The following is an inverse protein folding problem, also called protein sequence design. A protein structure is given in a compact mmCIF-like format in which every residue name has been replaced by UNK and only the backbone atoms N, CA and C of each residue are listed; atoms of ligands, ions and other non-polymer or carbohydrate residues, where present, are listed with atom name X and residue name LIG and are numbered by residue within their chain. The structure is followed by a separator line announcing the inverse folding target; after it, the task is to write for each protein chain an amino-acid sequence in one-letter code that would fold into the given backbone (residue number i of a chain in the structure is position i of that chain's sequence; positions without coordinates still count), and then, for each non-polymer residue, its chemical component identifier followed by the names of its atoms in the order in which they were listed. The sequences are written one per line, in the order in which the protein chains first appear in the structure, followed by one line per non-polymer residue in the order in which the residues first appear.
data_IF_234534007034
#
_entry.id   IF_234534007034
#
_cell.length_a   1.000
_cell.length_b   1.000
_cell.length_c   1.000
_cell.angle_alpha   90.00
_cell.angle_beta   90.00
_cell.angle_gamma   90.00
#
_symmetry.space_group_name_H-M   'P 1'
#
loop_
_entity.id
_entity.type
_entity.pdbx_description
1 polymer ?
#
# COMPACT_ATOMS: atom_id res chain seq x y z
N UNK A 1 -7.42 -10.44 12.71
CA UNK A 1 -7.58 -10.15 11.40
C UNK A 1 -6.61 -10.85 10.54
N UNK A 2 -6.73 -11.74 9.29
CA UNK A 2 -5.41 -11.95 8.15
C UNK A 2 -4.78 -10.67 7.65
N UNK A 3 -3.61 -10.87 6.98
CA UNK A 3 -2.88 -9.73 6.18
C UNK A 3 -3.93 -9.57 4.77
N UNK A 4 -4.68 -10.57 4.25
CA UNK A 4 -5.54 -10.23 3.16
C UNK A 4 -6.68 -8.94 3.28
N UNK A 5 -7.51 -9.24 4.73
CA UNK A 5 -8.36 -8.15 5.53
C UNK A 5 -7.58 -6.56 5.40
N UNK A 6 -6.58 -6.93 5.79
CA UNK A 6 -5.71 -5.43 5.91
C UNK A 6 -5.02 -4.94 4.76
N UNK A 7 -4.90 -5.57 3.52
CA UNK A 7 -4.43 -4.97 2.51
C UNK A 7 -6.28 -4.57 2.11
N UNK A 8 -6.86 -5.23 1.74
CA UNK A 8 -8.70 -4.84 1.64
C UNK A 8 -8.50 -3.10 2.41
N UNK A 9 -8.17 -3.04 3.36
CA UNK A 9 -8.12 -1.79 3.94
C UNK A 9 -7.21 -0.59 3.45
N UNK A 10 -6.00 -1.41 3.04
CA UNK A 10 -5.21 -0.11 2.99
C UNK A 10 -5.78 -0.17 1.12
N UNK A 11 -6.15 -0.70 0.30
CA UNK A 11 -6.64 -0.50 -0.71
C UNK A 11 -7.82 0.81 -0.69
N UNK A 12 -8.69 0.67 0.20
CA UNK A 12 -9.53 1.85 0.95
C UNK A 12 -9.13 3.26 0.59
N UNK A 13 -7.95 3.00 1.79
CA UNK A 13 -7.07 4.64 1.65
C UNK A 13 -6.41 4.73 0.43
N UNK A 14 -6.20 3.87 -0.29
CA UNK A 14 -5.44 4.16 -1.82
C UNK A 14 -6.63 4.86 -2.84
N UNK A 15 -7.47 4.35 -2.34
CA UNK A 15 -9.08 4.93 -3.47
C UNK A 15 -9.45 6.15 -3.13
N UNK A 16 -9.26 6.32 -1.61
CA UNK A 16 -9.38 7.77 -1.33
C UNK A 16 -8.19 8.61 -1.93
N UNK A 17 -6.96 7.99 -1.94
CA UNK A 17 -5.74 9.24 -2.36
C UNK A 17 -6.10 9.49 -3.61
N UNK A 18 -6.50 8.32 -4.64
CA UNK A 18 -6.34 8.91 -6.23
C UNK A 18 -8.11 9.63 -6.37
N UNK A 19 -8.89 9.78 -5.48
CA UNK A 19 -10.07 10.72 -5.63
C UNK A 19 -8.98 11.92 -5.30
N UNK A 20 -8.60 12.48 -4.39
CA UNK A 20 -7.94 13.60 -4.06
C UNK A 20 -6.80 14.28 -5.15
N UNK A 21 -6.24 12.81 -5.67
CA UNK A 21 -5.48 13.09 -6.73
C UNK A 21 -5.90 14.86 -7.71
N UNK A 22 -4.79 15.16 -8.68
CA UNK A 22 -4.99 16.55 -9.29
C UNK A 22 -6.02 16.29 -10.84
N UNK A 23 -5.39 14.66 -11.16
CA UNK A 23 -6.38 14.09 -12.35
C UNK A 23 -6.73 12.40 -11.43
N UNK A 24 -7.70 12.42 -11.17
CA UNK A 24 -8.06 11.39 -10.14
C UNK A 24 -8.17 9.94 -11.37
N UNK A 25 -7.50 8.55 -11.30
CA UNK A 25 -7.62 7.63 -12.21
C UNK A 25 -6.65 7.93 -13.27
N UNK A 26 -6.11 8.71 -13.57
CA UNK A 26 -5.12 9.13 -14.44
C UNK A 26 -3.67 8.97 -13.82
N UNK A 27 -3.00 9.00 -12.67
CA UNK A 27 -1.34 8.78 -11.80
C UNK A 27 -1.66 7.13 -12.47
N UNK A 28 -0.16 7.24 -13.60
CA UNK A 28 0.28 6.05 -13.16
C UNK A 28 0.92 5.43 -11.91
N UNK A 29 1.50 6.14 -11.00
CA UNK A 29 2.03 5.73 -9.64
C UNK A 29 1.16 5.30 -9.08
N UNK A 30 0.01 5.95 -9.25
CA UNK A 30 -1.33 5.51 -7.99
C UNK A 30 -1.50 3.88 -8.32
N UNK A 31 -2.10 3.43 -9.96
CA UNK A 31 -2.70 2.72 -10.81
C UNK A 31 -1.68 1.65 -10.09
N UNK A 32 -0.32 1.79 -10.13
CA UNK A 32 1.12 0.66 -9.91
C UNK A 32 0.76 0.64 -8.60
N UNK A 33 0.69 1.68 -7.55
CA UNK A 33 0.24 1.36 -6.00
C UNK A 33 -0.84 0.16 -5.86
N UNK A 34 -1.76 0.89 -6.43
CA UNK A 34 -2.64 -0.07 -6.03
C UNK A 34 -2.59 -1.45 -6.90
N UNK A 35 -2.50 -1.75 -8.18
CA UNK A 35 -1.84 -3.11 -8.47
C UNK A 35 -1.03 -3.92 -7.34
N UNK A 36 0.08 -3.39 -7.24
CA UNK A 36 1.03 -4.07 -5.89
C UNK A 36 0.27 -4.47 -4.97
N UNK A 37 -0.84 -3.60 -4.08
CA UNK A 37 -1.62 -4.41 -3.18
C UNK A 37 -2.40 -5.01 -3.49
N UNK A 38 -3.20 -5.46 -4.89
CA UNK A 38 -3.98 -6.16 -5.13
C UNK A 38 -2.76 -7.83 -5.13
N UNK A 39 -1.92 -7.37 -5.66
CA UNK A 39 -0.79 -8.93 -5.98
C UNK A 39 -0.47 -9.15 -4.56
N UNK A 40 0.10 -8.16 -3.69
CA UNK A 40 0.21 -9.16 -2.33
C UNK A 40 -0.71 -9.30 -1.76
N UNK A 41 -2.14 -9.22 -2.08
CA UNK A 41 -3.33 -9.78 -1.25
C UNK A 41 -3.22 -11.04 -1.67
N UNK A 42 -3.43 -11.09 -3.20
CA UNK A 42 -3.37 -12.51 -3.56
C UNK A 42 -2.50 -13.32 -3.45
N UNK A 43 -1.21 -12.93 -2.96
CA UNK A 43 0.27 -13.72 -2.02
C UNK A 43 0.37 -13.95 -1.22
N UNK A 44 -0.80 -13.28 -0.04
CA UNK A 44 -1.09 -14.18 1.03
C UNK A 44 -1.29 -15.09 1.70
N UNK A 45 -0.72 -15.92 0.92
CA UNK A 45 -1.09 -17.28 1.62
C UNK A 45 0.82 -17.47 1.37
N UNK A 46 1.44 -17.01 0.57
CA UNK A 46 3.15 -16.78 0.60
C UNK A 46 3.90 -15.93 1.89
N UNK A 47 4.35 -15.73 2.91
CA UNK A 47 5.33 -15.12 2.95
C UNK A 47 6.11 -13.57 2.94
N UNK A 48 6.93 -15.04 1.92
CA UNK A 48 7.98 -14.17 1.27
C UNK A 48 7.55 -13.30 0.17
N UNK A 49 6.87 -13.90 -1.04
CA UNK A 49 6.14 -12.99 -1.46
C UNK A 49 5.45 -11.66 -1.60
N UNK A 50 4.59 -11.90 -0.28
CA UNK A 50 4.27 -10.69 0.07
C UNK A 50 4.75 -10.15 1.05
N UNK A 51 5.80 -10.07 1.56
CA UNK A 51 6.75 -9.52 1.89
C UNK A 51 7.78 -8.73 1.47
N UNK A 52 7.92 -9.10 -0.11
CA UNK A 52 8.27 -8.19 -1.21
C UNK A 52 7.12 -7.26 -1.85
N UNK A 53 6.34 -7.44 -2.09
CA UNK A 53 5.21 -6.67 -2.64
C UNK A 53 4.85 -5.46 -1.34
N UNK A 54 5.16 -5.76 -0.20
CA UNK A 54 4.52 -4.68 0.43
C UNK A 54 5.85 -3.66 1.09
N UNK A 55 7.01 -4.29 0.76
CA UNK A 55 8.32 -3.62 0.64
C UNK A 55 7.93 -2.50 -0.52
N UNK A 56 7.89 -3.43 -1.40
CA UNK A 56 7.75 -2.78 -2.92
C UNK A 56 6.51 -1.46 -3.23
N UNK A 57 5.23 -1.41 -2.46
CA UNK A 57 4.62 -0.66 -1.91
C UNK A 57 4.45 0.13 -1.24
N UNK A 58 5.34 -0.13 -0.01
CA UNK A 58 5.86 1.00 0.85
C UNK A 58 6.99 2.02 -0.20
N UNK A 59 7.81 1.82 -0.94
CA UNK A 59 8.54 2.37 -1.96
C UNK A 59 7.84 3.10 -2.37
N UNK A 60 6.82 2.84 -3.03
CA UNK A 60 5.82 3.42 -4.21
C UNK A 60 5.19 4.78 -3.44
N UNK A 61 4.48 4.59 -1.86
CA UNK A 61 4.10 5.75 -1.27
C UNK A 61 5.41 6.50 -1.23
N UNK A 62 6.39 6.30 -0.24
CA UNK A 62 7.64 7.15 -0.19
C UNK A 62 7.54 8.21 -1.79
N UNK A 63 7.92 7.53 -3.00
CA UNK A 63 7.41 8.24 -4.24
C UNK A 63 6.62 9.23 -4.07
N UNK A 64 5.13 8.67 -4.34
CA UNK A 64 4.44 9.56 -4.52
C UNK A 64 3.76 10.67 -3.63
N UNK A 65 4.18 10.32 -1.94
CA UNK A 65 4.76 11.75 -0.85
C UNK A 65 5.32 12.69 -1.30
N UNK A 66 6.30 12.35 -2.20
CA UNK A 66 7.38 13.72 -2.96
C UNK A 66 6.75 14.24 -3.79
N UNK A 67 6.09 13.71 -4.58
CA UNK A 67 5.71 14.13 -6.35
C UNK A 67 4.42 14.78 -6.07
N UNK A 68 3.54 14.72 -5.22
CA UNK A 68 2.16 14.97 -5.31
C UNK A 68 1.79 15.59 -3.77
N UNK A 69 2.22 16.93 -3.67
CA UNK A 69 1.87 17.88 -2.25
C UNK A 69 0.78 18.43 -1.92
N UNK A 70 -0.55 17.93 -1.61
CA UNK A 70 -1.67 18.32 -1.17
C UNK A 70 -1.75 18.13 -0.01
N UNK A 71 -2.38 19.02 0.73
CA UNK A 71 -1.95 19.14 2.32
C UNK A 71 -2.72 17.79 3.31
N UNK A 72 -4.15 17.67 2.45
CA UNK A 72 -5.47 16.96 2.74
C UNK A 72 -4.87 15.49 2.07
N UNK A 73 -3.60 15.32 1.88
CA UNK A 73 -3.33 13.68 1.45
C UNK A 73 -2.04 13.07 2.30
N UNK A 74 -1.89 14.26 2.99
CA UNK A 74 -0.60 13.76 3.89
C UNK A 74 -1.40 12.34 4.91
N UNK A 75 -2.13 12.78 5.52
CA UNK A 75 -2.59 11.80 7.22
C UNK A 75 -2.73 10.14 5.91
N UNK A 76 -3.34 10.82 4.32
CA UNK A 76 -4.05 9.66 4.33
C UNK A 76 -2.69 8.66 3.20
N UNK A 77 -1.48 9.22 2.99
CA UNK A 77 -0.33 8.10 2.81
C UNK A 77 0.32 7.56 4.10
N UNK A 78 -0.15 8.01 5.53
CA UNK A 78 0.35 7.95 6.55
C UNK A 78 -0.43 6.45 6.74
N UNK A 79 -1.65 6.49 6.90
CA UNK A 79 -2.90 5.46 6.70
C UNK A 79 -2.46 4.34 5.86
N UNK A 80 -2.15 4.67 4.53
CA UNK A 80 -1.56 3.56 3.39
C UNK A 80 -0.39 2.41 4.23
N UNK A 81 0.77 3.52 4.68
CA UNK A 81 1.81 3.07 5.21
C UNK A 81 1.28 2.27 6.48
N UNK A 82 0.33 2.45 7.68
CA UNK A 82 0.09 1.26 8.53
C UNK A 82 -0.37 0.23 8.27
N UNK A 83 -1.64 0.60 7.11
CA UNK A 83 -2.47 -1.03 6.96
C UNK A 83 -1.34 -1.90 6.21
N UNK A 84 0.00 -1.26 5.55
CA UNK A 84 1.20 -1.89 4.75
C UNK A 84 1.74 -2.99 5.90
N UNK A 85 2.28 -1.74 7.41
CA UNK A 85 3.09 -2.39 8.79
C UNK A 85 2.05 -3.20 9.32
N UNK A 86 1.01 -3.03 9.45
CA UNK A 86 0.24 -4.34 10.02
C UNK A 86 0.10 -5.12 9.25
N UNK A 87 -0.31 -5.25 8.36
CA UNK A 87 -0.24 -6.50 6.92
C UNK A 87 1.15 -7.10 6.97
N UNK A 88 2.01 -6.56 7.20
CA UNK A 88 3.73 -7.31 7.63
C UNK A 88 3.52 -8.10 8.20
N UNK A 89 2.88 -7.22 9.60
CA UNK A 89 2.99 -7.77 10.84
C UNK A 89 2.08 -9.19 11.09
N UNK A 90 1.04 -9.03 9.92
CA UNK A 90 0.09 -10.57 10.09
C UNK A 90 0.88 -11.44 9.20
N UNK A 91 1.11 -11.62 8.36
CA UNK A 91 2.31 -11.97 7.87
C UNK A 91 3.15 -12.91 8.27
N UNK A 92 3.79 -12.89 9.29
CA UNK A 92 4.92 -13.47 10.70
C UNK A 92 6.03 -12.82 10.07
N UNK A 93 7.05 -13.00 11.29
CA UNK A 93 8.47 -12.34 10.87
C UNK A 93 9.24 -13.00 9.42
N UNK A 94 9.38 -11.62 8.68
CA UNK A 94 10.24 -12.40 7.79
C UNK A 94 11.99 -12.80 8.55
N UNK A 95 12.00 -14.23 8.74
CA UNK A 95 13.22 -14.55 9.21
C UNK A 95 14.55 -13.99 8.06
N UNK A 96 14.92 -12.64 7.91
CA UNK A 96 16.00 -12.81 7.17
C UNK A 96 17.12 -12.81 8.36
N UNK A 97 17.57 -14.23 8.62
CA UNK A 97 18.51 -14.79 8.91
C UNK A 97 20.16 -14.56 7.73
#
# INVERSE_FOLDING_TARGET
MDAAALLDEALVVVDKLDRLCCEPGRSPRMAELRRTIVEAREASGDPIEVGELLEQAGAQVGSLQVGCCAEGRLPLYAEVLAGLARAQLATGPDMHA
#
